data_IF_826579967627
#
_entry.id   IF_826579967627
#
_cell.length_a   1.000
_cell.length_b   1.000
_cell.length_c   1.000
_cell.angle_alpha   90.00
_cell.angle_beta   90.00
_cell.angle_gamma   90.00
#
_symmetry.space_group_name_H-M   'P 1'
#
loop_
_entity.id
_entity.type
_entity.pdbx_description
1 polymer ?
#
# COMPACT_ATOMS: atom_id res chain seq x y z
N UNK A 1 32.91 23.75 -2.06
CA UNK A 1 32.68 22.36 -1.21
C UNK A 1 31.42 21.73 -1.04
N UNK A 2 30.82 20.59 -1.34
CA UNK A 2 29.49 20.07 -1.23
C UNK A 2 29.21 19.44 0.08
N UNK A 3 28.03 19.75 1.06
CA UNK A 3 27.92 19.43 2.25
C UNK A 3 27.22 18.54 1.58
N UNK A 4 27.47 17.05 1.93
CA UNK A 4 27.42 15.84 2.16
C UNK A 4 26.17 15.44 3.22
N UNK A 5 24.55 15.82 2.98
CA UNK A 5 23.43 15.09 3.71
C UNK A 5 23.47 14.11 3.81
N UNK A 6 24.29 13.90 5.18
CA UNK A 6 23.73 11.73 5.27
C UNK A 6 21.91 11.93 5.11
N UNK A 7 21.45 10.98 4.69
CA UNK A 7 20.59 10.11 4.48
C UNK A 7 19.82 9.77 5.52
N UNK A 8 19.70 10.38 6.93
CA UNK A 8 18.89 9.71 8.10
C UNK A 8 18.03 8.89 7.62
N UNK A 9 18.26 7.42 8.13
CA UNK A 9 17.68 6.22 7.38
C UNK A 9 16.48 6.13 8.30
N UNK A 10 14.83 6.30 6.91
CA UNK A 10 13.62 6.61 7.87
C UNK A 10 13.08 5.22 7.82
N UNK A 11 13.55 4.74 9.17
CA UNK A 11 12.49 3.90 9.96
C UNK A 11 11.39 3.22 9.64
N UNK A 12 10.76 4.06 8.59
CA UNK A 12 9.28 3.24 8.09
C UNK A 12 10.11 2.63 6.63
N UNK A 13 10.95 3.13 6.23
CA UNK A 13 11.35 2.85 4.78
C UNK A 13 11.63 1.39 4.43
N UNK A 14 10.88 0.60 3.64
CA UNK A 14 10.31 -0.73 3.44
C UNK A 14 12.08 -1.45 3.25
N UNK A 15 12.32 -2.55 3.21
CA UNK A 15 13.46 -3.48 3.46
C UNK A 15 13.72 -4.29 1.87
N UNK A 16 14.66 -4.11 1.45
CA UNK A 16 14.55 -4.85 -0.10
C UNK A 16 15.78 -5.97 0.37
N UNK A 17 15.84 -7.08 0.07
CA UNK A 17 17.00 -8.02 -0.28
C UNK A 17 17.18 -8.47 -1.41
N UNK A 18 18.61 -8.53 -2.04
CA UNK A 18 19.21 -8.42 -3.15
C UNK A 18 19.36 -9.52 -3.39
N UNK A 19 19.19 -10.72 -3.75
CA UNK A 19 19.90 -11.89 -4.12
C UNK A 19 20.40 -12.01 -5.32
N UNK A 20 21.40 -12.37 -5.36
CA UNK A 20 22.71 -11.91 -6.27
C UNK A 20 24.20 -12.03 -6.33
N UNK A 21 24.44 -13.36 -7.00
CA UNK A 21 25.60 -13.62 -6.49
C UNK A 21 26.77 -12.77 -7.64
N UNK A 22 26.74 -11.98 -8.39
CA UNK A 22 27.07 -10.74 -8.91
C UNK A 22 27.51 -10.03 -7.80
N UNK A 23 28.42 -9.87 -7.29
CA UNK A 23 28.68 -8.68 -5.90
C UNK A 23 28.37 -6.89 -6.91
N UNK A 24 29.17 -7.01 -8.19
CA UNK A 24 29.37 -5.34 -8.76
C UNK A 24 27.83 -5.46 -9.16
N UNK A 25 27.00 -6.21 -9.73
CA UNK A 25 25.26 -6.05 -9.64
C UNK A 25 24.73 -5.87 -8.57
N UNK A 26 24.79 -6.69 -7.48
CA UNK A 26 24.40 -6.43 -6.38
C UNK A 26 24.71 -5.01 -5.13
N UNK A 27 26.11 -4.67 -5.85
CA UNK A 27 25.84 -3.42 -4.76
C UNK A 27 25.87 -2.37 -5.93
N UNK A 28 25.31 -2.53 -7.07
CA UNK A 28 24.48 -1.65 -8.23
C UNK A 28 23.33 -1.00 -7.95
N UNK A 29 22.79 -2.50 -7.62
CA UNK A 29 21.19 -1.95 -7.11
C UNK A 29 21.25 -1.88 -5.25
N UNK A 30 21.72 -2.02 -4.64
CA UNK A 30 21.93 -1.78 -3.50
C UNK A 30 21.47 -0.48 -3.28
N UNK A 31 22.95 0.69 -4.04
CA UNK A 31 23.24 1.96 -3.95
C UNK A 31 21.61 2.65 -4.79
N UNK A 32 21.45 1.91 -5.73
CA UNK A 32 20.31 2.50 -6.58
C UNK A 32 18.58 2.54 -5.72
N UNK A 33 18.86 1.60 -5.19
CA UNK A 33 17.53 1.12 -3.94
C UNK A 33 17.67 2.18 -2.83
N UNK A 34 18.57 2.74 -2.53
CA UNK A 34 19.07 3.20 -0.98
C UNK A 34 18.65 4.34 -1.65
N UNK A 35 19.13 5.22 -2.89
CA UNK A 35 18.93 6.77 -2.88
C UNK A 35 17.29 6.50 -3.94
N UNK A 36 16.78 5.37 -3.84
CA UNK A 36 15.11 5.45 -4.03
C UNK A 36 14.42 5.65 -2.95
N UNK A 37 14.96 5.45 -1.70
CA UNK A 37 14.67 5.44 -0.25
C UNK A 37 14.19 4.11 -0.03
N UNK A 38 14.64 3.04 -0.26
CA UNK A 38 14.12 1.35 0.05
C UNK A 38 15.69 1.74 1.19
N UNK A 39 15.42 0.82 1.98
CA UNK A 39 16.89 0.29 2.97
C UNK A 39 16.83 -1.23 2.33
N UNK A 40 17.97 -0.93 1.58
CA UNK A 40 18.66 -2.28 1.02
C UNK A 40 19.97 -3.17 1.52
N UNK A 41 19.60 -4.30 1.53
CA UNK A 41 20.75 -5.06 2.04
C UNK A 41 20.67 -6.43 0.98
N UNK A 42 21.99 -7.02 0.25
CA UNK A 42 22.41 -7.84 -0.59
C UNK A 42 23.09 -9.55 0.52
N UNK A 43 22.55 -11.01 -0.41
CA UNK A 43 23.46 -11.82 -0.38
C UNK A 43 23.47 -12.61 -2.03
N UNK A 44 24.23 -13.12 -1.54
CA UNK A 44 24.80 -14.29 -2.73
C UNK A 44 24.28 -15.86 -2.90
N UNK A 45 23.79 -16.29 -2.05
CA UNK A 45 23.73 -17.67 -2.09
C UNK A 45 21.93 -17.50 -1.65
N UNK A 46 21.38 -18.59 -2.27
CA UNK A 46 20.12 -19.41 -1.77
C UNK A 46 20.09 -19.34 -0.11
N UNK A 47 21.04 -19.99 0.14
CA UNK A 47 21.25 -20.27 1.70
C UNK A 47 21.07 -19.06 2.54
N UNK A 48 21.80 -17.87 2.13
CA UNK A 48 21.68 -16.45 2.34
C UNK A 48 20.51 -16.13 2.69
N UNK A 49 19.91 -15.77 1.14
CA UNK A 49 18.13 -15.59 1.96
C UNK A 49 17.21 -16.09 2.26
N UNK A 50 17.53 -17.63 2.58
CA UNK A 50 16.60 -18.24 3.31
C UNK A 50 16.60 -18.24 4.98
N UNK A 51 18.01 -17.57 5.49
CA UNK A 51 18.63 -17.46 6.70
C UNK A 51 18.62 -16.01 6.93
N UNK A 52 17.79 -14.84 6.02
CA UNK A 52 17.93 -13.54 6.26
C UNK A 52 17.32 -13.01 7.18
N UNK A 53 18.19 -12.05 8.18
CA UNK A 53 17.31 -11.48 9.02
C UNK A 53 17.63 -10.24 9.14
N UNK A 54 16.56 -9.57 9.54
CA UNK A 54 14.82 -9.53 9.85
C UNK A 54 14.47 -9.85 8.36
N UNK A 55 12.65 -9.96 8.53
CA UNK A 55 12.59 -10.64 7.38
C UNK A 55 12.00 -9.06 6.65
N UNK A 56 12.60 -9.45 5.18
CA UNK A 56 12.65 -8.17 4.19
C UNK A 56 11.27 -7.74 4.03
N UNK A 57 11.04 -6.80 2.97
CA UNK A 57 9.22 -6.63 2.79
C UNK A 57 9.43 -7.12 1.41
N UNK A 58 10.63 -6.94 0.58
CA UNK A 58 10.57 -7.25 -1.18
C UNK A 58 11.80 -7.86 -0.95
N UNK A 59 11.67 -9.59 -1.56
CA UNK A 59 13.03 -10.09 -2.38
C UNK A 59 13.42 -9.64 -3.75
N UNK A 60 14.17 -9.10 -4.36
CA UNK A 60 14.58 -9.34 -5.76
C UNK A 60 15.56 -10.94 -5.77
N UNK A 61 15.09 -11.94 -6.53
CA UNK A 61 15.54 -13.09 -6.70
C UNK A 61 16.55 -13.43 -8.05
N UNK A 62 17.52 -13.73 -7.94
CA UNK A 62 18.42 -14.56 -9.57
C UNK A 62 18.00 -15.74 -9.19
N UNK A 63 17.48 -16.54 -10.01
CA UNK A 63 17.22 -17.71 -10.57
C UNK A 63 19.07 -18.22 -10.64
N UNK A 64 20.18 -18.03 -10.91
CA UNK A 64 21.43 -18.03 -11.05
C UNK A 64 22.01 -18.13 -10.07
N UNK A 65 21.57 -19.16 -9.00
CA UNK A 65 22.28 -19.29 -7.41
C UNK A 65 23.33 -19.97 -7.16
N UNK A 66 24.65 -20.13 -6.94
CA UNK A 66 25.34 -20.85 -7.38
C UNK A 66 25.09 -22.46 -6.15
N UNK A 67 24.53 -22.08 -4.84
CA UNK A 67 23.88 -23.38 -4.18
C UNK A 67 22.64 -24.29 -4.59
N UNK A 68 21.66 -23.35 -5.21
CA UNK A 68 20.41 -23.85 -5.07
C UNK A 68 19.69 -23.42 -6.24
N UNK A 69 18.90 -24.20 -6.96
CA UNK A 69 17.91 -23.65 -7.84
C UNK A 69 16.90 -22.16 -7.41
N UNK A 70 16.90 -20.97 -7.80
CA UNK A 70 15.99 -20.17 -7.78
C UNK A 70 14.59 -20.22 -7.49
N UNK A 71 14.50 -21.28 -8.10
CA UNK A 71 12.47 -21.48 -8.27
C UNK A 71 12.37 -22.41 -6.86
N UNK A 72 13.64 -23.05 -6.26
CA UNK A 72 13.30 -23.99 -5.08
C UNK A 72 13.18 -22.47 -3.61
N UNK A 73 13.45 -21.59 -3.95
CA UNK A 73 13.88 -20.25 -3.24
C UNK A 73 13.18 -19.83 -2.78
N UNK A 74 12.65 -19.67 -4.39
CA UNK A 74 11.24 -19.04 -4.35
C UNK A 74 9.75 -19.98 -3.25
N UNK A 75 9.60 -20.75 -3.93
CA UNK A 75 8.67 -21.93 -2.99
C UNK A 75 8.56 -21.81 -1.83
N UNK A 76 10.10 -22.31 -1.29
CA UNK A 76 10.01 -22.17 -0.31
C UNK A 76 10.15 -20.73 1.13
N UNK A 77 10.83 -19.62 0.44
CA UNK A 77 10.17 -18.37 1.00
C UNK A 77 8.69 -17.63 1.34
N UNK A 78 7.93 -18.62 0.36
CA UNK A 78 6.13 -18.16 -0.23
C UNK A 78 6.00 -19.45 0.70
N UNK A 79 6.45 -20.67 0.82
CA UNK A 79 5.57 -21.63 2.46
C UNK A 79 5.67 -20.53 3.67
N UNK A 80 6.83 -20.12 3.73
CA UNK A 80 7.49 -19.84 5.51
C UNK A 80 6.88 -18.18 5.45
N UNK A 81 6.22 -16.86 4.34
CA UNK A 81 6.19 -15.77 4.55
C UNK A 81 5.30 -15.30 3.15
N UNK A 82 4.81 -14.12 3.45
CA UNK A 82 3.78 -13.69 2.67
C UNK A 82 4.65 -12.16 1.65
N UNK A 83 6.39 -12.53 2.16
CA UNK A 83 6.95 -11.71 1.62
C UNK A 83 6.93 -11.24 -0.31
N UNK A 84 7.35 -10.04 -0.47
CA UNK A 84 6.96 -9.95 -2.10
C UNK A 84 8.26 -10.16 -2.66
N UNK A 85 8.59 -11.44 -3.82
CA UNK A 85 9.14 -11.97 -4.64
C UNK A 85 9.30 -11.72 -5.47
N UNK A 86 10.23 -11.04 -6.32
CA UNK A 86 10.32 -10.28 -7.68
C UNK A 86 11.46 -11.18 -8.12
N UNK A 87 11.09 -11.98 -9.18
CA UNK A 87 12.44 -12.90 -10.16
C UNK A 87 12.92 -11.85 -10.92
N UNK A 88 14.83 -11.67 -10.65
CA UNK A 88 15.18 -10.51 -11.45
C UNK A 88 16.60 -11.75 -11.93
N UNK A 89 15.98 -12.10 -13.86
CA UNK A 89 17.24 -12.92 -13.38
C UNK A 89 17.61 -13.21 -15.28
N UNK A 90 18.58 -13.71 -15.99
CA UNK A 90 18.87 -13.97 -17.49
C UNK A 90 18.08 -14.79 -17.91
N UNK A 91 17.38 -15.74 -17.43
CA UNK A 91 16.03 -16.20 -18.36
C UNK A 91 15.03 -15.75 -18.83
N UNK A 92 15.31 -15.76 -19.55
CA UNK A 92 13.95 -14.85 -20.45
C UNK A 92 12.88 -16.13 -21.05
N UNK A 93 13.18 -16.98 -20.97
CA UNK A 93 12.34 -18.38 -21.99
C UNK A 93 10.57 -18.11 -20.87
N UNK A 94 9.49 -18.01 -22.08
CA UNK A 94 8.34 -18.05 -21.60
C UNK A 94 7.85 -18.84 -20.03
N UNK A 95 8.54 -20.26 -20.51
CA UNK A 95 8.47 -21.39 -19.74
C UNK A 95 8.85 -21.24 -18.28
N UNK A 96 10.07 -20.71 -18.35
CA UNK A 96 10.59 -20.14 -16.82
C UNK A 96 9.74 -19.26 -16.35
N UNK A 97 9.62 -18.47 -17.00
CA UNK A 97 8.40 -17.06 -16.14
C UNK A 97 7.19 -17.33 -15.70
N UNK A 98 6.89 -18.62 -16.43
CA UNK A 98 5.14 -19.21 -15.94
C UNK A 98 5.36 -19.86 -14.99
N UNK A 99 6.55 -20.80 -14.68
CA UNK A 99 6.93 -21.77 -13.64
C UNK A 99 7.31 -20.89 -12.23
N UNK A 100 7.94 -19.37 -12.49
CA UNK A 100 8.53 -18.91 -11.35
C UNK A 100 7.20 -18.23 -11.06
N UNK A 101 6.55 -18.09 -11.52
CA UNK A 101 4.73 -17.17 -11.01
C UNK A 101 4.25 -17.69 -10.39
N UNK A 102 3.65 -19.31 -11.06
CA UNK A 102 3.18 -20.39 -10.53
C UNK A 102 3.75 -20.60 -8.74
N UNK A 103 4.76 -21.03 -9.05
CA UNK A 103 5.52 -21.14 -7.85
C UNK A 103 5.27 -20.33 -6.39
N UNK A 104 4.97 -18.77 -6.94
CA UNK A 104 4.90 -17.83 -5.97
C UNK A 104 5.74 -16.76 -6.02
N UNK A 105 6.77 -16.69 -7.40
CA UNK A 105 6.82 -15.20 -7.80
C UNK A 105 5.75 -13.97 -7.81
N UNK A 106 5.21 -12.34 -7.34
CA UNK A 106 4.51 -12.00 -7.76
C UNK A 106 5.08 -11.08 -9.14
N UNK A 107 6.26 -10.91 -9.79
CA UNK A 107 6.22 -10.70 -10.92
C UNK A 107 7.67 -11.15 -11.08
N UNK A 108 7.99 -10.78 -12.46
CA UNK A 108 9.07 -11.17 -13.32
C UNK A 108 10.26 -10.26 -14.34
N UNK A 109 11.35 -10.26 -14.26
CA UNK A 109 12.15 -8.88 -14.81
C UNK A 109 13.07 -9.91 -15.40
N UNK A 110 13.70 -9.51 -16.62
CA UNK A 110 14.32 -10.36 -17.23
C UNK A 110 15.43 -9.39 -17.50
N UNK A 111 16.72 -9.85 -17.35
CA UNK A 111 18.20 -9.01 -17.24
C UNK A 111 18.33 -8.88 -18.83
N UNK A 112 18.88 -7.74 -19.64
CA UNK A 112 19.34 -6.74 -19.05
C UNK A 112 17.98 -5.77 -18.61
N UNK A 113 17.86 -4.90 -17.42
CA UNK A 113 16.34 -4.06 -16.92
C UNK A 113 17.09 -2.59 -16.41
N UNK A 114 16.52 -1.39 -16.95
CA UNK A 114 16.68 -0.20 -15.96
C UNK A 114 16.16 -0.19 -14.74
N UNK A 115 17.28 0.96 -13.65
CA UNK A 115 16.29 0.82 -12.31
C UNK A 115 15.16 1.12 -12.51
N UNK A 116 15.05 2.69 -13.03
CA UNK A 116 13.63 3.07 -13.09
C UNK A 116 12.42 1.73 -13.42
N UNK A 117 12.71 0.70 -14.50
CA UNK A 117 11.94 -0.38 -14.42
C UNK A 117 11.50 -0.85 -13.41
N UNK A 118 12.45 -1.44 -12.40
CA UNK A 118 12.42 -2.29 -11.43
C UNK A 118 11.78 -1.59 -10.54
N UNK A 119 12.22 -0.21 -10.29
CA UNK A 119 11.60 0.77 -9.34
C UNK A 119 10.31 0.48 -9.58
N UNK A 120 9.31 0.48 -11.02
CA UNK A 120 7.58 0.77 -11.14
C UNK A 120 7.30 -0.71 -10.73
N UNK A 121 8.20 -1.96 -10.85
CA UNK A 121 7.62 -3.12 -10.56
C UNK A 121 7.34 -3.62 -9.05
N UNK A 122 8.22 -2.91 -8.37
CA UNK A 122 8.40 -3.12 -6.90
C UNK A 122 6.93 -1.89 -6.93
N UNK A 123 6.83 -1.23 -7.14
CA UNK A 123 5.52 -0.48 -6.67
C UNK A 123 4.21 -0.85 -7.04
N UNK A 124 4.55 -1.86 -8.66
CA UNK A 124 3.48 -2.28 -8.59
C UNK A 124 3.05 -3.23 -7.98
N UNK A 125 4.31 -4.22 -7.69
CA UNK A 125 3.66 -5.54 -6.71
C UNK A 125 3.40 -4.94 -5.48
N UNK A 126 4.56 -4.11 -4.51
CA UNK A 126 3.60 -3.98 -3.42
C UNK A 126 2.14 -3.58 -3.50
N UNK A 127 1.76 -2.70 -4.01
CA UNK A 127 0.03 -2.22 -4.45
C UNK A 127 -0.69 -3.38 -4.77
N UNK A 128 -0.10 -4.37 -5.11
CA UNK A 128 -0.91 -6.09 -5.48
C UNK A 128 -1.20 -6.23 -4.10
N UNK A 129 0.32 -7.00 -3.20
CA UNK A 129 0.50 -7.79 -2.34
C UNK A 129 0.37 -7.15 -1.16
N UNK A 130 0.63 -5.64 -0.74
CA UNK A 130 0.13 -4.90 -0.15
C UNK A 130 -1.19 -4.28 -0.72
N UNK A 131 -2.32 -4.73 -1.07
CA UNK A 131 -3.42 -3.62 -1.08
C UNK A 131 -3.16 -3.04 0.51
N UNK A 132 -3.52 -1.56 0.55
CA UNK A 132 -2.84 -1.21 1.77
C UNK A 132 -3.97 -1.83 2.84
N UNK A 133 -3.50 -2.33 3.50
CA UNK A 133 -4.32 -3.04 4.55
C UNK A 133 -5.20 -2.54 5.39
N UNK A 134 -6.46 -2.28 5.33
CA UNK A 134 -7.75 -2.00 4.74
C UNK A 134 -7.27 -0.73 5.34
N UNK A 135 -6.97 0.41 4.46
CA UNK A 135 -6.69 2.11 5.12
C UNK A 135 -7.94 2.19 5.97
N UNK A 136 -7.97 1.73 7.67
CA UNK A 136 -8.44 2.54 8.66
C UNK A 136 -8.04 3.75 8.46
N UNK A 137 -9.10 4.75 8.33
CA UNK A 137 -9.30 5.82 8.05
C UNK A 137 -9.49 6.64 9.12
N UNK A 138 -8.41 6.83 9.68
CA UNK A 138 -8.01 7.52 11.47
C UNK A 138 -8.12 8.69 11.27
N UNK A 139 -9.32 9.33 11.97
CA UNK A 139 -9.24 11.01 11.97
C UNK A 139 -9.81 11.68 13.84
N UNK A 140 -8.73 12.37 14.27
CA UNK A 140 -9.03 12.29 15.31
C UNK A 140 -9.54 10.81 16.31
N UNK A 141 -10.85 11.05 17.19
CA UNK A 141 -10.91 9.78 17.57
C UNK A 141 -12.04 8.41 16.37
N UNK A 142 -11.99 8.95 15.13
CA UNK A 142 -12.71 8.20 14.27
C UNK A 142 -11.88 7.02 13.46
N UNK A 143 -12.68 6.26 13.51
CA UNK A 143 -11.78 5.40 12.45
C UNK A 143 -12.41 4.54 11.54
N UNK A 144 -12.06 4.42 10.36
CA UNK A 144 -13.10 3.87 9.35
C UNK A 144 -12.94 2.70 8.91
N UNK A 145 -13.21 1.58 8.34
CA UNK A 145 -12.71 0.36 7.89
C UNK A 145 -13.77 0.28 6.20
N UNK A 146 -13.33 0.62 5.19
CA UNK A 146 -14.30 0.27 4.14
C UNK A 146 -14.61 -0.80 3.43
N UNK A 147 -13.67 -1.83 3.91
CA UNK A 147 -13.96 -3.34 3.51
C UNK A 147 -15.04 -4.31 3.93
N UNK A 148 -14.91 -3.67 5.46
CA UNK A 148 -15.51 -3.93 6.13
C UNK A 148 -17.34 -3.42 6.66
N UNK A 149 -17.00 -2.13 6.06
CA UNK A 149 -18.07 -1.17 6.67
C UNK A 149 -18.06 -0.77 7.97
N UNK A 150 -17.30 -0.92 8.40
CA UNK A 150 -17.04 -1.06 10.19
C UNK A 150 -16.37 0.54 10.65
N UNK A 151 -17.23 1.26 11.51
CA UNK A 151 -16.93 2.70 12.03
C UNK A 151 -16.67 2.63 13.86
N UNK A 152 -15.81 3.68 14.03
CA UNK A 152 -15.50 3.25 15.57
C UNK A 152 -15.40 4.66 16.08
N UNK A 153 -15.62 5.06 17.21
CA UNK A 153 -15.31 6.61 17.61
C UNK A 153 -14.97 5.96 19.17
N UNK A 154 -13.30 6.34 19.20
CA UNK A 154 -13.28 6.46 20.77
C UNK A 154 -13.19 5.06 21.10
N UNK A 155 -12.74 3.76 19.98
CA UNK A 155 -12.65 2.27 19.98
C UNK A 155 -13.88 1.37 20.13
N UNK A 156 -14.85 2.69 20.00
CA UNK A 156 -16.59 1.96 20.30
C UNK A 156 -17.63 2.08 19.14
N UNK A 157 -17.88 0.60 18.84
CA UNK A 157 -18.36 0.39 17.71
C UNK A 157 -19.92 1.14 17.13
N UNK A 158 -19.56 1.96 16.07
CA UNK A 158 -20.61 2.79 15.42
C UNK A 158 -21.44 2.03 14.35
N UNK A 159 -22.98 1.82 14.86
CA UNK A 159 -23.59 1.54 13.96
C UNK A 159 -24.33 2.06 12.54
N UNK A 160 -23.79 2.51 11.20
CA UNK A 160 -24.11 3.33 11.01
C UNK A 160 -25.24 2.30 9.78
N UNK A 161 -26.03 3.10 8.57
CA UNK A 161 -26.99 2.66 7.59
C UNK A 161 -25.77 2.71 6.56
N UNK A 162 -26.22 1.77 5.42
CA UNK A 162 -25.50 1.96 4.26
C UNK A 162 -25.00 3.52 3.93
N UNK A 163 -26.24 4.41 3.59
CA UNK A 163 -26.07 5.75 3.13
C UNK A 163 -25.29 6.41 4.32
N UNK A 164 -25.44 6.58 5.16
CA UNK A 164 -24.96 7.14 6.22
C UNK A 164 -23.24 7.18 5.98
N UNK A 165 -22.84 5.51 5.68
CA UNK A 165 -21.12 5.24 5.67
C UNK A 165 -20.66 5.56 4.20
N UNK A 166 -21.56 5.47 3.08
CA UNK A 166 -21.24 6.33 2.20
C UNK A 166 -21.09 7.52 1.70
N UNK A 167 -21.71 8.73 2.30
CA UNK A 167 -21.73 9.76 2.95
C UNK A 167 -20.73 10.00 3.86
N UNK A 168 -20.17 9.34 4.83
CA UNK A 168 -19.01 9.40 5.49
C UNK A 168 -17.57 9.32 4.92
N UNK A 169 -17.59 8.31 4.10
CA UNK A 169 -16.74 8.06 3.00
C UNK A 169 -16.15 8.61 2.18
N UNK A 170 -17.13 9.83 1.55
CA UNK A 170 -17.20 11.11 1.16
C UNK A 170 -16.06 11.61 1.54
N UNK A 171 -15.95 12.04 3.16
CA UNK A 171 -15.70 13.19 3.83
C UNK A 171 -14.17 12.47 4.38
N UNK A 172 -14.28 11.36 4.72
CA UNK A 172 -13.38 10.76 5.11
C UNK A 172 -11.73 10.46 4.42
N UNK A 173 -12.33 10.57 2.84
CA UNK A 173 -11.07 10.37 1.67
C UNK A 173 -10.40 11.28 1.20
N UNK A 174 -10.68 12.91 2.24
CA UNK A 174 -9.78 14.18 2.04
C UNK A 174 -10.06 14.49 3.06
N UNK A 175 -9.66 14.74 4.40
CA UNK A 175 -9.66 15.46 5.80
C UNK A 175 -9.86 16.59 5.79
N UNK A 176 -10.48 17.49 6.27
CA UNK A 176 -10.72 19.14 6.37
C UNK A 176 -11.01 19.56 4.51
N UNK A 177 -10.88 18.85 3.67
CA UNK A 177 -11.62 19.44 2.38
C UNK A 177 -13.09 19.41 2.57
N UNK A 178 -13.44 20.81 1.73
CA UNK A 178 -14.88 20.95 1.61
C UNK A 178 -15.32 19.76 0.17
N UNK A 179 -16.62 18.72 0.54
CA UNK A 179 -16.79 18.14 -0.43
C UNK A 179 -18.14 19.04 -0.31
N UNK A 180 -18.53 19.14 -2.05
CA UNK A 180 -19.87 19.98 -1.75
C UNK A 180 -21.25 18.69 -2.11
N UNK A 181 -22.29 19.41 -1.85
CA UNK A 181 -23.31 18.70 -1.39
C UNK A 181 -24.09 17.84 -3.25
N UNK A 182 -23.57 18.13 -4.28
CA UNK A 182 -23.67 17.42 -5.36
C UNK A 182 -22.18 16.27 -5.76
N UNK A 183 -21.10 16.69 -5.17
CA UNK A 183 -19.99 15.36 -4.92
C UNK A 183 -21.05 14.31 -4.09
N UNK A 184 -21.16 14.70 -3.02
CA UNK A 184 -21.81 13.30 -1.79
C UNK A 184 -23.17 12.98 -2.50
N UNK A 185 -23.63 13.58 -3.01
CA UNK A 185 -25.03 13.08 -3.82
C UNK A 185 -24.53 12.53 -4.78
N UNK A 186 -23.49 12.36 -5.90
CA UNK A 186 -23.39 11.35 -6.78
C UNK A 186 -22.56 10.17 -6.63
N UNK A 187 -21.85 10.54 -5.23
CA UNK A 187 -21.30 9.31 -4.66
C UNK A 187 -22.03 8.31 -3.89
N UNK A 188 -22.37 8.78 -2.82
CA UNK A 188 -23.25 8.13 -2.28
C UNK A 188 -24.81 7.55 -2.48
N UNK A 189 -25.01 8.34 -3.79
CA UNK A 189 -26.41 7.51 -4.24
C UNK A 189 -26.71 6.94 -5.66
N UNK A 190 -24.93 7.11 -6.80
CA UNK A 190 -25.13 6.86 -7.82
C UNK A 190 -25.40 8.09 -8.84
N UNK A 191 -24.59 8.09 -9.99
CA UNK A 191 -23.97 8.95 -10.92
C UNK A 191 -25.35 9.62 -11.62
N UNK A 192 -26.57 9.04 -11.40
CA UNK A 192 -27.84 9.58 -11.95
C UNK A 192 -28.86 9.96 -10.70
N UNK A 193 -28.56 10.50 -9.79
CA UNK A 193 -29.58 10.94 -8.65
C UNK A 193 -30.24 12.13 -9.30
N UNK A 194 -31.44 12.17 -9.24
CA UNK A 194 -32.21 13.34 -9.90
C UNK A 194 -33.20 13.78 -8.51
N UNK A 195 -33.01 13.15 -7.60
CA UNK A 195 -33.68 13.61 -6.58
C UNK A 195 -33.52 14.84 -5.46
N UNK A 196 -34.08 15.51 -4.36
CA UNK A 196 -34.28 16.38 -3.91
C UNK A 196 -32.87 16.61 -2.90
N UNK A 197 -32.22 17.43 -2.69
CA UNK A 197 -30.83 17.73 -2.08
C UNK A 197 -31.13 17.40 -0.94
N UNK A 198 -32.48 17.95 -0.22
CA UNK A 198 -32.73 17.76 0.94
C UNK A 198 -32.43 16.53 2.00
N UNK A 199 -32.71 15.07 1.24
CA UNK A 199 -32.70 14.14 1.68
C UNK A 199 -31.02 13.62 2.37
N UNK A 200 -30.33 14.52 1.91
CA UNK A 200 -28.34 14.80 2.49
C UNK A 200 -28.59 15.15 3.51
N UNK A 201 -29.45 16.18 3.75
CA UNK A 201 -29.11 16.87 5.66
C UNK A 201 -29.96 16.12 6.52
N UNK A 202 -31.01 15.21 5.86
CA UNK A 202 -31.48 13.84 6.96
C UNK A 202 -30.49 12.85 7.40
N UNK A 203 -29.86 12.29 6.36
CA UNK A 203 -28.38 11.51 6.74
C UNK A 203 -27.31 12.06 7.54
N UNK A 204 -27.05 13.09 6.75
CA UNK A 204 -26.11 14.17 7.63
C UNK A 204 -26.62 14.29 9.22
N UNK A 205 -27.63 14.86 9.28
CA UNK A 205 -28.13 15.39 10.84
C UNK A 205 -27.91 13.64 11.81
N UNK A 206 -28.47 12.48 11.05
CA UNK A 206 -28.42 11.30 11.24
C UNK A 206 -26.74 10.90 11.48
N UNK A 207 -25.90 10.82 10.93
CA UNK A 207 -24.64 10.42 10.93
C UNK A 207 -24.22 11.28 12.17
N UNK A 208 -24.63 12.62 12.11
CA UNK A 208 -23.65 13.11 13.04
C UNK A 208 -24.02 13.29 14.64
N UNK A 209 -25.85 12.42 14.99
CA UNK A 209 -26.21 12.09 15.90
C UNK A 209 -25.53 10.82 16.64
N UNK A 210 -25.25 10.05 15.40
CA UNK A 210 -24.68 8.50 15.56
C UNK A 210 -23.00 8.63 16.26
N UNK A 211 -22.47 9.45 15.30
CA UNK A 211 -20.73 9.73 15.56
C UNK A 211 -20.62 10.54 17.07
N UNK A 212 -21.42 11.46 17.42
CA UNK A 212 -21.43 11.72 18.80
C UNK A 212 -20.34 12.21 18.98
N UNK A 213 -19.67 12.98 17.91
CA UNK A 213 -18.24 13.75 18.34
C UNK A 213 -18.70 15.20 17.91
N UNK A 214 -18.64 16.56 18.82
CA UNK A 214 -18.79 18.18 18.08
C UNK A 214 -17.81 18.14 17.06
N UNK A 215 -18.19 18.92 16.08
CA UNK A 215 -17.16 19.59 15.43
C UNK A 215 -16.89 18.70 14.42
N UNK A 216 -16.63 17.12 14.78
CA UNK A 216 -16.27 16.07 13.46
C UNK A 216 -16.50 16.28 11.75
N UNK A 217 -17.96 16.57 11.76
CA UNK A 217 -18.41 17.11 10.44
C UNK A 217 -18.95 18.00 10.78
N UNK A 218 -18.36 19.36 10.05
CA UNK A 218 -19.06 20.45 9.90
C UNK A 218 -20.13 20.59 8.45
N UNK A 219 -20.55 21.79 8.81
CA UNK A 219 -21.17 22.36 7.66
C UNK A 219 -20.24 23.31 7.05
N UNK A 220 -20.52 23.87 5.58
CA UNK A 220 -19.81 25.47 5.28
C UNK A 220 -21.07 25.11 4.46
N UNK A 221 -21.18 26.60 4.83
CA UNK A 221 -22.84 26.97 4.29
C UNK A 221 -23.05 27.34 2.82
N UNK A 222 -23.31 27.45 1.76
CA UNK A 222 -23.67 27.85 0.12
C UNK A 222 -22.62 26.46 -0.09
N UNK A 223 -22.04 25.51 0.69
CA UNK A 223 -20.88 25.06 -0.39
C UNK A 223 -21.28 23.77 0.07
N UNK A 224 -20.88 22.76 0.97
CA UNK A 224 -21.21 21.41 1.57
C UNK A 224 -20.67 21.22 2.67
N UNK A 225 -19.83 19.96 3.36
CA UNK A 225 -19.89 19.59 3.89
C UNK A 225 -17.91 19.25 4.46
N UNK A 226 -17.63 19.11 5.55
CA UNK A 226 -15.99 18.53 5.54
C UNK A 226 -15.89 17.78 7.06
N UNK A 227 -15.12 17.18 6.89
CA UNK A 227 -14.10 16.65 8.29
C UNK A 227 -13.98 17.65 9.01
N UNK A 228 -14.15 18.55 10.55
CA UNK A 228 -13.83 19.43 11.33
C UNK A 228 -12.84 18.95 12.40
N UNK A 229 -12.03 19.65 12.07
CA UNK A 229 -10.40 19.47 13.61
C UNK A 229 -11.34 18.89 14.66
N UNK A 230 -11.02 17.89 15.03
CA UNK A 230 -11.40 17.50 16.42
C UNK A 230 -10.41 18.05 17.77
N UNK A 231 -10.53 18.66 18.37
CA UNK A 231 -9.46 19.81 19.49
C UNK A 231 -9.67 18.52 20.88
#
# INVERSE_FOLDING_TARGET
MEQETGSRADPDALAVLVVEDDPGLAGSLVRGLDRAGYRAASVGTARGALTHAPAPDVVLLDLGLPDMDGIEVCRTLRRRSDVVIIVVTARGEEGDRVAALDEGADDYLVKPFGLAELLARIRAVLRRVRPAGPELLAYGPLVVDPRTRKVTVGGEDIALTPKEFDILQCLVADPGRVVTRQEILERAWDAHWYGPTKVLDVHMAALRRKLGVPGLVETVYGRGFRLGEVG
#
